data_IF_263188570355
#
_entry.id   IF_263188570355
#
_cell.length_a   1.000
_cell.length_b   1.000
_cell.length_c   1.000
_cell.angle_alpha   90.00
_cell.angle_beta   90.00
_cell.angle_gamma   90.00
#
_symmetry.space_group_name_H-M   'P 1'
#
loop_
_entity.id
_entity.type
_entity.pdbx_description
1 polymer ?
#
# COMPACT_ATOMS: atom_id res chain seq x y z
N UNK A 1 0.05 -4.52 -2.70
CA UNK A 1 0.54 -2.86 -3.03
C UNK A 1 1.96 -2.58 -1.99
N UNK A 2 2.97 -1.91 -2.99
CA UNK A 2 3.73 -1.34 -2.40
C UNK A 2 3.99 -0.91 -1.38
N UNK A 3 4.73 -0.37 -0.30
CA UNK A 3 4.75 0.43 0.92
C UNK A 3 5.85 1.62 1.07
N UNK A 4 5.82 3.06 0.79
CA UNK A 4 6.60 3.69 1.12
C UNK A 4 6.26 4.76 2.90
N UNK A 5 7.28 5.21 3.08
CA UNK A 5 7.51 5.88 4.10
C UNK A 5 7.06 7.73 3.80
N UNK A 6 7.33 8.10 2.85
CA UNK A 6 7.24 9.61 2.27
C UNK A 6 5.92 9.55 0.86
N UNK A 7 5.47 10.16 0.77
CA UNK A 7 4.10 10.57 -0.36
C UNK A 7 5.22 10.29 -2.01
N UNK A 8 6.32 10.99 -1.54
CA UNK A 8 7.46 11.41 -2.42
C UNK A 8 8.08 9.89 -3.39
N UNK A 9 8.39 9.29 -2.57
CA UNK A 9 8.88 7.54 -2.86
C UNK A 9 7.72 6.93 -3.32
N UNK A 10 6.37 7.26 -3.03
CA UNK A 10 5.31 6.78 -3.41
C UNK A 10 4.77 7.15 -4.48
N UNK A 11 4.72 8.43 -5.21
CA UNK A 11 4.63 9.30 -6.17
C UNK A 11 5.41 8.77 -7.32
N UNK A 12 7.26 8.70 -6.69
CA UNK A 12 7.92 8.00 -7.60
C UNK A 12 7.94 7.00 -8.44
N UNK A 13 7.59 5.72 -7.88
CA UNK A 13 6.62 4.78 -7.65
C UNK A 13 5.97 4.61 -8.47
N UNK A 14 4.85 4.93 -7.82
CA UNK A 14 3.72 5.58 -8.87
C UNK A 14 3.47 6.04 -10.25
N UNK A 15 4.53 7.04 -10.33
CA UNK A 15 5.30 7.18 -11.71
C UNK A 15 5.46 6.27 -12.85
N UNK A 16 6.16 4.82 -12.13
CA UNK A 16 6.65 4.02 -13.37
C UNK A 16 5.56 3.20 -13.86
N UNK A 17 4.52 3.15 -13.40
CA UNK A 17 3.02 2.52 -13.42
C UNK A 17 1.53 3.68 -14.36
N UNK A 18 1.96 4.58 -13.54
CA UNK A 18 1.14 5.54 -14.13
C UNK A 18 1.67 6.86 -14.67
N UNK A 19 0.83 7.99 -15.59
CA UNK A 19 1.63 8.92 -15.98
C UNK A 19 0.14 10.15 -15.42
N UNK A 20 -0.63 9.85 -15.16
CA UNK A 20 -2.07 10.84 -14.53
C UNK A 20 -2.74 10.28 -13.57
N UNK A 21 -3.45 11.20 -12.64
CA UNK A 21 -3.91 11.08 -11.37
C UNK A 21 -4.76 11.68 -11.45
N UNK A 22 -6.23 11.20 -10.60
CA UNK A 22 -7.06 12.39 -10.39
C UNK A 22 -7.19 12.24 -8.39
N UNK A 23 -7.27 13.08 -8.16
CA UNK A 23 -7.74 13.34 -6.56
C UNK A 23 -9.05 12.36 -6.13
N UNK A 24 -9.44 11.59 -5.12
CA UNK A 24 -10.13 10.68 -4.88
C UNK A 24 -10.85 11.66 -4.20
N UNK A 25 -11.42 12.77 -3.86
CA UNK A 25 -12.46 13.32 -3.06
C UNK A 25 -13.17 14.88 -3.88
N UNK A 26 -12.00 15.06 -4.94
CA UNK A 26 -12.65 16.28 -5.96
C UNK A 26 -11.77 16.10 -7.26
N UNK A 27 -12.41 17.11 -8.35
CA UNK A 27 -11.85 16.65 -9.87
C UNK A 27 -10.66 17.37 -10.07
N UNK A 28 -9.87 17.57 -9.50
CA UNK A 28 -8.16 17.52 -9.16
C UNK A 28 -7.66 16.69 -10.04
N UNK A 29 -6.99 17.32 -11.09
CA UNK A 29 -5.99 16.21 -11.94
C UNK A 29 -4.96 16.52 -12.11
N UNK A 30 -3.90 15.30 -11.68
CA UNK A 30 -2.41 15.67 -11.41
C UNK A 30 -1.54 15.13 -13.08
N UNK A 31 -0.31 15.52 -13.66
CA UNK A 31 0.55 14.92 -13.94
C UNK A 31 1.52 14.33 -13.08
N UNK A 32 2.78 13.48 -13.56
CA UNK A 32 3.46 13.12 -13.11
C UNK A 32 4.30 14.43 -12.23
N UNK A 33 4.67 15.33 -13.42
CA UNK A 33 5.40 16.61 -12.27
C UNK A 33 4.21 17.35 -11.38
N UNK A 34 3.21 17.65 -11.51
CA UNK A 34 2.02 18.03 -10.61
C UNK A 34 2.42 17.30 -9.22
N UNK A 35 2.08 15.88 -9.34
CA UNK A 35 2.33 15.18 -8.31
C UNK A 35 3.48 14.87 -7.40
N UNK A 36 4.49 14.88 -7.85
CA UNK A 36 5.73 15.00 -7.48
C UNK A 36 5.82 16.27 -6.59
N UNK A 37 5.91 17.62 -6.80
CA UNK A 37 5.58 18.59 -6.66
C UNK A 37 4.72 18.93 -5.19
N UNK A 38 3.65 18.43 -5.18
CA UNK A 38 2.37 18.03 -4.47
C UNK A 38 3.10 17.16 -2.77
N UNK A 39 3.96 16.29 -3.83
CA UNK A 39 4.49 15.53 -2.79
C UNK A 39 5.55 15.22 -1.57
N UNK A 40 6.61 16.43 -2.40
CA UNK A 40 7.64 17.23 -1.50
C UNK A 40 7.32 18.21 -0.84
N UNK A 41 5.87 19.05 -0.95
CA UNK A 41 5.25 19.84 -0.43
C UNK A 41 5.45 19.24 0.52
N UNK A 42 3.96 18.41 0.43
CA UNK A 42 3.21 17.67 1.29
C UNK A 42 4.34 17.06 2.50
N UNK A 43 5.17 16.07 2.16
CA UNK A 43 6.41 15.46 3.04
C UNK A 43 7.12 16.42 4.05
N UNK A 44 7.54 17.69 3.25
CA UNK A 44 7.96 18.64 4.03
C UNK A 44 7.60 19.56 5.59
N UNK A 45 6.02 19.64 4.85
CA UNK A 45 4.87 20.13 5.71
C UNK A 45 3.89 19.70 7.04
N UNK A 46 4.12 18.29 6.79
CA UNK A 46 3.24 17.24 7.15
C UNK A 46 3.62 15.75 6.89
N UNK A 47 4.55 15.24 7.34
CA UNK A 47 5.06 14.11 7.77
C UNK A 47 4.79 13.40 8.50
N UNK A 48 4.01 12.12 7.88
CA UNK A 48 3.56 11.01 8.36
C UNK A 48 3.87 10.72 9.33
N UNK A 49 3.28 9.91 10.50
CA UNK A 49 3.45 9.44 11.59
C UNK A 49 4.42 8.15 11.30
N UNK A 50 5.31 7.54 12.38
CA UNK A 50 5.95 6.36 12.60
C UNK A 50 5.28 5.39 12.16
N UNK A 51 3.90 5.51 12.88
CA UNK A 51 2.45 3.68 12.49
C UNK A 51 1.61 4.01 11.07
N UNK A 52 2.29 5.05 10.39
CA UNK A 52 1.36 5.41 9.38
C UNK A 52 2.69 5.01 8.09
N UNK A 53 2.14 4.41 6.62
CA UNK A 53 2.81 4.21 5.12
C UNK A 53 1.79 4.77 4.01
N UNK A 54 2.53 5.48 3.20
CA UNK A 54 2.08 4.96 2.02
C UNK A 54 1.67 3.82 1.01
N UNK A 55 0.58 3.53 0.27
CA UNK A 55 0.60 2.36 -0.66
C UNK A 55 0.35 2.65 -2.04
N UNK A 56 0.95 1.78 -3.12
CA UNK A 56 0.80 2.11 -4.60
C UNK A 56 0.17 0.51 -4.71
N UNK A 57 -1.02 1.02 -5.32
CA UNK A 57 -1.99 0.03 -6.13
C UNK A 57 -1.05 -0.12 -7.45
N UNK A 58 -1.47 -1.60 -7.97
CA UNK A 58 -0.93 -2.37 -8.74
C UNK A 58 -0.72 -1.59 -10.18
N UNK A 59 -2.45 -0.52 -10.11
CA UNK A 59 -2.48 0.38 -11.52
C UNK A 59 -1.65 1.58 -11.18
N UNK A 60 -0.99 1.96 -10.13
CA UNK A 60 0.11 3.25 -9.34
C UNK A 60 -1.74 3.92 -8.65
N UNK A 61 -2.43 3.95 -8.42
CA UNK A 61 -3.23 4.66 -7.18
C UNK A 61 -2.46 4.81 -5.88
N UNK A 62 -2.94 5.78 -5.19
CA UNK A 62 -1.74 5.73 -3.75
C UNK A 62 -2.91 6.05 -2.98
N UNK A 63 -2.63 5.27 -2.11
CA UNK A 63 -3.47 5.70 -0.72
C UNK A 63 -2.13 5.69 0.25
N UNK A 64 -2.89 6.60 1.54
CA UNK A 64 -2.63 6.18 2.85
C UNK A 64 -3.07 5.49 3.48
N UNK A 65 -2.24 4.51 4.46
CA UNK A 65 -2.80 4.04 5.52
C UNK A 65 -2.38 4.47 6.87
N UNK A 66 -3.37 5.22 7.68
CA UNK A 66 -3.23 6.15 8.96
C UNK A 66 -3.26 4.23 10.14
N UNK A 67 -2.24 4.30 10.92
CA UNK A 67 -2.35 3.34 12.02
C UNK A 67 -2.18 1.67 11.62
N UNK A 68 -2.11 1.73 10.41
CA UNK A 68 -1.63 0.20 9.44
C UNK A 68 -3.11 -0.52 9.43
N UNK A 69 -4.56 0.23 9.86
CA UNK A 69 -5.81 -0.43 9.91
C UNK A 69 -6.58 -0.21 8.41
N UNK A 70 -6.81 1.09 8.34
CA UNK A 70 -7.71 1.37 6.91
C UNK A 70 -7.08 2.08 6.12
N UNK A 71 -7.30 1.74 4.72
CA UNK A 71 -6.68 2.98 3.27
C UNK A 71 -7.41 3.99 2.80
N UNK A 72 -6.52 4.86 3.04
CA UNK A 72 -7.91 6.56 2.77
C UNK A 72 -7.05 6.69 1.35
N UNK A 73 -7.52 6.32 -0.14
CA UNK A 73 -6.88 6.20 -1.42
C UNK A 73 -7.38 7.95 -1.28
N UNK A 74 -5.91 8.61 -1.95
CA UNK A 74 -5.73 9.83 -2.46
C UNK A 74 -5.64 9.94 -3.64
N UNK A 75 -4.89 9.58 -4.35
CA UNK A 75 -4.92 9.86 -5.87
C UNK A 75 -5.44 8.09 -6.70
N UNK A 76 -6.41 8.22 -7.30
CA UNK A 76 -6.80 7.10 -8.21
C UNK A 76 -6.15 7.47 -9.86
N UNK A 77 -5.70 6.37 -10.33
CA UNK A 77 -4.69 5.98 -11.30
C UNK A 77 -5.97 6.24 -12.67
N UNK A 78 -5.28 6.92 -13.50
CA UNK A 78 -6.26 7.03 -14.94
C UNK A 78 -6.16 5.84 -15.84
N UNK A 79 -5.16 4.98 -15.45
CA UNK A 79 -5.02 3.63 -16.11
C UNK A 79 -5.82 2.68 -16.06
N UNK A 80 -6.44 2.71 -14.98
CA UNK A 80 -7.55 1.69 -14.25
C UNK A 80 -8.61 2.11 -13.17
N UNK A 81 -9.41 3.10 -13.94
CA UNK A 81 -10.67 3.67 -13.22
C UNK A 81 -11.67 3.23 -12.31
N UNK A 82 -11.30 1.30 -12.60
CA UNK A 82 -12.48 1.08 -11.69
C UNK A 82 -11.57 -0.32 -11.24
N UNK A 83 -10.13 -0.03 -11.04
CA UNK A 83 -9.65 -0.53 -10.34
C UNK A 83 -10.34 -1.27 -8.78
N UNK A 84 -10.42 -2.43 -8.04
CA UNK A 84 -10.74 -2.66 -6.82
C UNK A 84 -9.64 -2.52 -5.66
N UNK A 85 -10.04 -1.28 -5.50
CA UNK A 85 -9.11 -0.87 -4.55
C UNK A 85 -9.37 -0.98 -3.07
N UNK A 86 -8.91 -1.86 -2.21
CA UNK A 86 -9.10 -2.46 -0.88
C UNK A 86 -8.93 -1.25 -0.07
N UNK A 87 -10.53 -1.13 0.49
CA UNK A 87 -10.76 -0.23 1.64
C UNK A 87 -9.89 -0.34 3.21
N UNK A 88 -9.34 -1.93 3.63
CA UNK A 88 -8.53 -2.31 4.41
C UNK A 88 -7.40 -2.26 4.09
N UNK A 89 -5.89 -2.11 4.66
CA UNK A 89 -5.07 -2.58 4.73
C UNK A 89 -4.63 -4.24 4.74
N UNK A 90 -4.74 -5.31 4.18
CA UNK A 90 -4.50 -7.06 4.72
C UNK A 90 -3.13 -6.83 4.39
N UNK A 91 -2.49 -7.16 5.86
CA UNK A 91 -1.05 -7.62 5.77
C UNK A 91 -1.61 -9.30 5.26
N UNK A 92 -0.76 -9.42 3.89
CA UNK A 92 -0.61 -10.89 3.62
C UNK A 92 -0.57 -11.75 4.12
N UNK A 93 -1.39 -12.54 4.30
CA UNK A 93 -1.26 -13.75 5.67
C UNK A 93 0.54 -14.36 5.18
N UNK A 94 0.87 -13.75 6.35
CA UNK A 94 2.61 -14.37 6.03
C UNK A 94 2.03 -16.27 5.98
N UNK A 95 2.54 -16.58 4.75
CA UNK A 95 2.70 -17.54 4.64
C UNK A 95 3.70 -18.68 5.25
N UNK A 96 3.65 -19.15 6.09
CA UNK A 96 4.99 -19.72 6.74
C UNK A 96 4.71 -21.28 6.36
N UNK A 97 5.96 -22.24 6.52
CA UNK A 97 5.80 -23.31 6.25
C UNK A 97 6.31 -23.80 6.95
N UNK A 98 5.93 -25.11 7.66
CA UNK A 98 6.81 -26.04 9.08
C UNK A 98 7.68 -26.05 8.40
N UNK A 99 8.69 -26.15 9.11
CA UNK A 99 10.46 -26.35 9.25
C UNK A 99 10.68 -28.16 9.18
N UNK A 100 9.55 -28.62 9.58
CA UNK A 100 9.51 -30.16 9.71
C UNK A 100 8.63 -30.86 8.66
N UNK A 101 7.84 -30.41 8.37
CA UNK A 101 7.08 -31.15 7.11
C UNK A 101 6.78 -30.65 5.85
N UNK A 102 6.80 -29.25 6.19
CA UNK A 102 6.78 -27.91 4.83
C UNK A 102 5.04 -28.29 4.70
N UNK A 103 4.03 -28.59 5.60
CA UNK A 103 2.82 -27.64 5.53
C UNK A 103 2.43 -26.38 5.26
N UNK A 104 1.43 -26.11 4.94
CA UNK A 104 1.31 -24.45 5.10
C UNK A 104 0.43 -24.32 6.94
N UNK A 105 1.25 -23.25 7.03
CA UNK A 105 0.99 -22.64 8.45
C UNK A 105 0.40 -21.29 8.61
N UNK A 106 -0.85 -21.27 9.34
CA UNK A 106 -1.07 -20.08 9.57
C UNK A 106 -0.47 -19.14 10.69
N UNK A 107 -0.10 -17.82 10.17
CA UNK A 107 0.60 -17.39 11.06
C UNK A 107 0.32 -17.29 12.86
N UNK A 108 -0.62 -17.28 12.93
CA UNK A 108 -1.33 -17.49 14.38
C UNK A 108 -1.58 -18.89 15.44
N UNK A 109 -0.99 -19.80 14.61
CA UNK A 109 -0.64 -21.37 15.27
C UNK A 109 0.95 -21.48 16.07
N UNK A 110 0.48 -22.08 17.26
CA UNK A 110 1.73 -22.74 17.88
C UNK A 110 2.37 -23.84 17.39
N UNK A 111 1.41 -24.60 16.96
CA UNK A 111 1.83 -25.87 16.27
C UNK A 111 1.19 -26.08 15.05
N UNK A 112 1.88 -26.91 14.49
CA UNK A 112 1.54 -27.75 12.84
C UNK A 112 0.54 -28.40 13.43
N UNK A 113 -0.67 -27.84 12.18
CA UNK A 113 -1.68 -29.23 12.60
C UNK A 113 -1.76 -30.32 11.34
N UNK A 114 -0.80 -30.55 11.04
CA UNK A 114 -0.48 -31.63 10.03
C UNK A 114 0.30 -32.89 10.90
N UNK A 115 1.24 -31.97 11.80
CA UNK A 115 3.04 -33.32 12.13
C UNK A 115 2.90 -33.11 13.63
N UNK A 116 2.05 -31.77 14.13
CA UNK A 116 2.46 -31.60 15.91
C UNK A 116 3.65 -31.11 16.27
N UNK A 117 4.50 -30.39 15.27
CA UNK A 117 5.71 -29.32 15.43
C UNK A 117 5.08 -28.21 16.08
N UNK A 118 5.92 -27.62 16.83
CA UNK A 118 6.11 -26.32 17.48
C UNK A 118 6.20 -25.80 16.40
N UNK A 119 5.62 -24.70 16.26
CA UNK A 119 6.32 -23.30 15.16
C UNK A 119 6.52 -22.07 15.69
#
# INVERSE_FOLDING_TARGET
>A
MDKFITMLEAVEFAATRCTSWRFATADDKYDVKGLLVLAETSDSEDPIDEDSFYVVSPAGAIGLCEDGEDINWLFLSDNAPNEDLPLTHQAAPQIRFCPKCGALVVPATRFCGKCGNRL
#
